data_IF_033953571906
#
_entry.id   IF_033953571906
#
_cell.length_a   1.000
_cell.length_b   1.000
_cell.length_c   1.000
_cell.angle_alpha   90.00
_cell.angle_beta   90.00
_cell.angle_gamma   90.00
#
_symmetry.space_group_name_H-M   'P 1'
#
loop_
_entity.id
_entity.type
_entity.pdbx_description
1 polymer ?
#
# COMPACT_ATOMS: atom_id res chain seq x y z
N UNK A 1 9.33 16.65 -12.33
CA UNK A 1 9.08 17.88 -11.41
C UNK A 1 8.90 17.10 -9.90
N UNK A 2 9.39 17.17 -8.95
CA UNK A 2 9.54 16.67 -7.64
C UNK A 2 7.81 16.61 -6.57
N UNK A 3 6.85 17.18 -7.58
CA UNK A 3 5.55 16.83 -6.89
C UNK A 3 5.23 15.64 -7.59
N UNK A 4 5.22 15.62 -8.74
CA UNK A 4 4.77 14.24 -9.10
C UNK A 4 5.56 13.04 -8.71
N UNK A 5 6.72 13.12 -8.11
CA UNK A 5 7.62 11.38 -7.47
C UNK A 5 6.61 11.52 -5.70
N UNK A 6 5.65 12.52 -5.05
CA UNK A 6 5.74 12.80 -4.08
C UNK A 6 4.39 11.49 -4.36
N UNK A 7 3.30 12.19 -5.06
CA UNK A 7 2.18 11.59 -5.84
C UNK A 7 2.22 10.57 -5.91
N UNK A 8 3.27 9.67 -6.31
CA UNK A 8 3.72 8.23 -6.70
C UNK A 8 3.93 7.62 -5.92
N UNK A 9 4.91 8.23 -4.98
CA UNK A 9 4.81 7.36 -2.85
C UNK A 9 2.92 7.69 -2.74
N UNK A 10 2.51 8.26 -2.20
CA UNK A 10 1.02 8.72 -1.61
C UNK A 10 0.00 7.42 -2.22
N UNK A 11 -0.04 7.30 -3.83
CA UNK A 11 -0.40 6.53 -4.77
C UNK A 11 -0.52 4.54 -4.16
N UNK A 12 0.85 4.52 -4.15
CA UNK A 12 1.68 3.58 -3.55
C UNK A 12 0.75 3.59 -1.92
N UNK A 13 1.11 4.03 -0.91
CA UNK A 13 0.70 3.76 0.62
C UNK A 13 -0.48 4.01 0.52
N UNK A 14 -1.31 4.55 -0.20
CA UNK A 14 -2.87 4.22 -0.23
C UNK A 14 -3.50 3.02 -0.79
N UNK A 15 -2.63 2.52 -1.50
CA UNK A 15 -3.57 1.29 -2.01
C UNK A 15 -2.83 0.25 -0.98
N UNK A 16 -1.56 0.19 -0.55
CA UNK A 16 -0.90 -0.76 0.36
C UNK A 16 -1.89 -0.78 1.90
N UNK A 17 -2.73 0.27 2.11
CA UNK A 17 -3.57 0.19 3.10
C UNK A 17 -4.67 -0.01 2.88
N UNK A 18 -5.26 0.49 1.32
CA UNK A 18 -6.71 -0.20 0.93
C UNK A 18 -6.71 -1.71 0.96
N UNK A 19 -5.83 -2.45 0.43
CA UNK A 19 -5.19 -3.58 0.79
C UNK A 19 -5.27 -4.35 2.42
N UNK A 20 -5.06 -3.53 2.74
CA UNK A 20 -5.40 -4.04 4.31
C UNK A 20 -6.78 -4.03 4.70
N UNK A 21 -8.06 -3.04 4.35
CA UNK A 21 -8.82 -3.16 4.54
C UNK A 21 -9.62 -4.39 4.34
N UNK A 22 -9.08 -5.24 3.33
CA UNK A 22 -9.57 -6.51 2.74
C UNK A 22 -9.83 -7.49 3.52
N UNK A 23 -9.06 -7.66 4.78
CA UNK A 23 -8.34 -8.26 5.74
C UNK A 23 -8.41 -9.82 5.22
N UNK A 24 -7.59 -10.19 4.12
CA UNK A 24 -7.52 -11.34 3.32
C UNK A 24 -6.01 -12.19 4.07
N UNK A 25 -5.81 -13.31 3.65
CA UNK A 25 -3.98 -13.45 3.50
C UNK A 25 -2.87 -13.06 3.21
N UNK A 26 -3.46 -12.04 2.11
CA UNK A 26 -2.45 -10.97 1.61
C UNK A 26 -2.54 -10.19 2.09
N UNK A 27 -3.69 -9.93 2.47
CA UNK A 27 -3.36 -8.28 3.55
C UNK A 27 -2.68 -8.86 4.69
N UNK A 28 -3.19 -9.79 5.47
CA UNK A 28 -2.20 -10.59 6.37
C UNK A 28 -0.63 -9.85 5.86
N UNK A 29 -0.23 -10.98 5.38
CA UNK A 29 1.50 -10.76 5.02
C UNK A 29 1.46 -9.21 4.59
N UNK A 30 1.13 -8.88 3.49
CA UNK A 30 1.25 -7.00 3.33
C UNK A 30 1.67 -6.31 4.94
N UNK A 31 0.30 -6.34 5.70
CA UNK A 31 0.40 -6.24 6.82
C UNK A 31 1.71 -6.41 8.32
N UNK A 32 1.71 -7.78 8.20
CA UNK A 32 3.02 -8.01 8.58
C UNK A 32 4.52 -7.59 8.25
N UNK A 33 4.82 -7.53 6.78
CA UNK A 33 5.75 -6.83 6.17
C UNK A 33 6.17 -5.59 6.36
N UNK A 34 5.24 -4.54 5.69
CA UNK A 34 4.85 -3.32 6.02
C UNK A 34 5.13 -2.97 7.56
N UNK A 35 4.77 -3.65 8.30
CA UNK A 35 5.07 -3.46 10.07
C UNK A 35 6.43 -3.82 10.76
N UNK A 36 7.09 -4.82 10.12
CA UNK A 36 8.55 -4.97 10.24
C UNK A 36 9.26 -4.02 9.52
N UNK A 37 8.71 -3.12 8.18
CA UNK A 37 9.44 -2.36 7.86
C UNK A 37 9.47 -0.92 8.32
N UNK A 38 8.37 -0.59 8.95
CA UNK A 38 7.86 0.71 10.05
C UNK A 38 8.69 0.43 11.31
N UNK A 39 8.91 -0.70 11.97
CA UNK A 39 9.38 -1.25 13.35
C UNK A 39 11.06 -0.54 13.42
N UNK A 40 11.65 -0.28 12.11
CA UNK A 40 12.95 -0.20 12.42
C UNK A 40 13.25 1.21 11.78
N UNK A 41 12.02 2.44 12.01
CA UNK A 41 12.15 3.35 12.01
C UNK A 41 12.29 4.38 13.66
N UNK A 42 13.12 4.72 13.96
CA UNK A 42 13.63 5.41 15.03
C UNK A 42 12.39 5.77 16.20
N UNK A 43 11.49 6.19 15.59
CA UNK A 43 9.77 6.64 16.03
C UNK A 43 9.00 5.63 16.28
N UNK A 44 8.89 4.66 16.20
CA UNK A 44 8.06 3.66 16.47
C UNK A 44 8.70 2.58 17.40
N UNK A 45 8.50 2.97 18.96
CA UNK A 45 9.42 2.01 20.17
C UNK A 45 8.66 0.58 20.49
N UNK A 46 7.86 0.33 19.85
CA UNK A 46 7.06 -1.04 19.95
C UNK A 46 7.14 -1.62 19.09
N UNK A 47 7.43 -3.07 18.88
CA UNK A 47 7.18 -3.64 17.84
C UNK A 47 6.25 -3.67 16.90
N UNK A 48 5.65 -3.03 15.66
CA UNK A 48 3.85 -2.97 15.01
C UNK A 48 4.01 -4.55 14.77
N UNK A 49 5.26 -5.12 14.02
CA UNK A 49 4.86 -6.78 14.30
C UNK A 49 4.42 -7.87 14.61
N UNK A 50 4.83 -7.15 16.06
CA UNK A 50 4.21 -8.14 17.19
C UNK A 50 3.13 -8.44 17.76
N UNK A 51 2.14 -6.84 17.49
CA UNK A 51 0.66 -6.49 17.22
C UNK A 51 0.05 -6.95 16.41
N UNK A 52 -0.05 -7.80 14.95
CA UNK A 52 -0.13 -7.88 14.34
C UNK A 52 -0.68 -9.88 14.85
N UNK A 53 0.89 -10.32 14.83
CA UNK A 53 1.03 -11.87 15.55
C UNK A 53 0.08 -11.81 17.13
N UNK A 54 -0.12 -11.05 17.58
CA UNK A 54 -1.57 -11.48 18.94
C UNK A 54 -2.62 -10.66 18.60
N UNK A 55 -2.65 -10.12 17.65
CA UNK A 55 -4.20 -9.77 17.55
C UNK A 55 -5.61 -10.30 17.60
N UNK A 56 -5.61 -11.41 18.36
CA UNK A 56 -6.73 -12.06 18.22
C UNK A 56 -8.35 -11.10 19.26
N UNK A 57 -8.05 -9.72 19.36
CA UNK A 57 -8.93 -8.70 20.11
C UNK A 57 -8.61 -7.38 19.75
N UNK A 58 -7.72 -7.14 18.40
CA UNK A 58 -7.63 -5.83 18.36
C UNK A 58 -8.37 -5.61 16.99
N UNK A 59 -9.42 -6.34 16.58
CA UNK A 59 -9.93 -5.79 15.09
C UNK A 59 -10.35 -4.50 14.95
N UNK A 60 -11.08 -4.28 15.84
CA UNK A 60 -11.84 -3.05 15.62
C UNK A 60 -11.54 -1.88 15.60
N UNK A 61 -10.59 -1.92 16.28
CA UNK A 61 -9.74 -0.01 16.43
C UNK A 61 -8.64 -0.26 15.57
N UNK A 62 -7.96 -1.71 15.10
CA UNK A 62 -7.04 -1.50 14.37
C UNK A 62 -7.67 -1.07 12.97
N UNK A 63 -9.09 -2.03 12.69
CA UNK A 63 -9.88 -1.30 11.58
C UNK A 63 -9.75 0.04 11.29
N UNK A 64 -10.84 0.74 12.50
CA UNK A 64 -10.75 2.25 12.18
C UNK A 64 -9.79 3.29 12.24
N UNK A 65 -8.14 2.68 12.86
CA UNK A 65 -7.14 3.35 12.39
C UNK A 65 -6.75 3.09 10.75
N UNK A 66 -7.06 2.30 9.96
CA UNK A 66 -6.32 2.09 8.76
C UNK A 66 -7.22 2.65 7.81
N UNK A 67 -8.66 2.78 8.18
CA UNK A 67 -9.53 2.97 7.37
C UNK A 67 -9.73 4.38 7.60
N UNK A 68 -9.52 5.48 8.57
CA UNK A 68 -9.04 6.89 8.70
C UNK A 68 -8.03 7.00 8.00
N UNK A 69 -6.81 6.00 7.88
CA UNK A 69 -5.14 6.31 7.03
C UNK A 69 -5.34 6.66 5.84
N UNK A 70 -6.39 5.12 5.51
CA UNK A 70 -6.52 5.30 3.72
C UNK A 70 -7.54 6.69 3.04
N UNK A 71 -8.45 7.24 4.46
CA UNK A 71 -9.83 8.02 3.92
C UNK A 71 -8.59 9.55 3.74
N UNK A 72 -7.98 9.35 4.77
CA UNK A 72 -6.90 10.51 4.71
C UNK A 72 -5.54 10.63 3.87
N UNK A 73 -5.39 9.20 3.46
CA UNK A 73 -4.49 9.52 2.20
C UNK A 73 -5.05 9.70 1.10
N UNK A 74 -6.22 9.68 0.95
CA UNK A 74 -6.82 10.19 -0.76
C UNK A 74 -6.75 11.44 -0.73
N UNK A 75 -7.11 12.41 0.46
CA UNK A 75 -7.53 13.90 0.86
C UNK A 75 -6.17 14.24 0.68
N UNK A 76 -5.24 13.64 1.28
CA UNK A 76 -3.84 14.41 0.90
C UNK A 76 -3.38 13.84 -0.39
N UNK A 77 -3.54 13.19 -1.57
CA UNK A 77 -3.68 13.08 -2.88
C UNK A 77 -4.11 14.02 -3.81
N UNK A 78 -5.65 14.25 -3.34
CA UNK A 78 -6.47 15.45 -3.56
C UNK A 78 -5.49 16.73 -3.55
N UNK A 79 -4.98 16.98 -2.27
CA UNK A 79 -4.46 18.52 -2.18
C UNK A 79 -3.07 18.50 -3.02
N UNK A 80 -2.33 17.12 -2.77
CA UNK A 80 -0.92 17.13 -3.73
C UNK A 80 -1.01 17.00 -5.16
N UNK A 81 -2.00 16.52 -5.72
CA UNK A 81 -2.65 16.93 -7.16
C UNK A 81 -3.10 18.48 -7.33
N UNK A 82 -4.08 19.20 -6.64
CA UNK A 82 -4.24 20.57 -6.73
C UNK A 82 -2.89 21.25 -6.85
N UNK A 83 -1.93 21.09 -6.03
CA UNK A 83 -0.39 21.89 -5.89
C UNK A 83 0.21 21.47 -7.47
N UNK A 84 0.40 20.09 -7.64
CA UNK A 84 0.51 19.43 -9.06
C UNK A 84 0.19 20.22 -9.82
N UNK A 85 -1.13 20.50 -10.39
CA UNK A 85 -1.80 21.32 -11.25
C UNK A 85 -1.22 22.44 -11.37
N UNK A 86 -1.40 23.05 -10.17
CA UNK A 86 -0.66 24.82 -10.35
C UNK A 86 -0.03 25.22 -10.61
N UNK A 87 1.11 24.11 -10.74
CA UNK A 87 2.73 24.04 -11.23
C UNK A 87 3.27 23.86 -12.25
N UNK A 88 2.02 23.53 -13.14
CA UNK A 88 2.43 22.39 -14.52
C UNK A 88 1.78 23.48 -15.51
N UNK A 89 2.86 24.34 -16.65
CA UNK A 89 2.44 25.19 -17.47
C UNK A 89 1.23 24.28 -18.88
N UNK A 90 0.11 24.98 -18.80
CA UNK A 90 -1.06 24.60 -19.62
C UNK A 90 -1.19 22.66 -19.51
N UNK A 91 -1.70 22.81 -18.32
CA UNK A 91 -2.31 21.37 -17.34
C UNK A 91 -3.20 20.94 -18.36
N UNK A 92 -3.62 20.21 -19.07
CA UNK A 92 -4.81 19.36 -19.95
C UNK A 92 -5.50 18.34 -18.98
N UNK A 93 -5.98 18.49 -18.09
CA UNK A 93 -7.02 17.82 -17.03
C UNK A 93 -7.76 16.37 -17.93
N UNK A 94 -8.51 17.15 -18.62
CA UNK A 94 -9.11 15.89 -19.28
C UNK A 94 -8.83 15.51 -20.93
N UNK A 95 -8.42 14.09 -20.42
CA UNK A 95 -7.78 13.73 -21.77
C UNK A 95 -9.09 13.49 -23.48
N UNK A 96 -8.45 13.11 -23.95
CA UNK A 96 -9.18 13.21 -25.38
C UNK A 96 -10.28 11.69 -25.22
N UNK A 97 -11.74 12.31 -25.86
CA UNK A 97 -12.50 11.72 -25.02
C UNK A 97 -12.54 10.44 -26.05
N UNK A 98 -11.63 9.71 -26.82
CA UNK A 98 -11.74 8.33 -27.58
C UNK A 98 -10.63 7.87 -26.81
N UNK A 99 -9.67 8.52 -26.09
CA UNK A 99 -8.92 7.47 -25.05
C UNK A 99 -9.40 7.25 -23.72
N UNK A 100 -10.32 8.15 -22.79
CA UNK A 100 -11.56 7.87 -22.22
C UNK A 100 -12.11 6.69 -22.00
N UNK A 101 -12.67 6.56 -23.38
CA UNK A 101 -13.36 5.42 -23.65
C UNK A 101 -12.92 4.11 -23.93
N UNK A 102 -11.87 4.25 -24.21
CA UNK A 102 -11.18 3.19 -24.92
C UNK A 102 -9.76 2.63 -23.63
N UNK A 103 -10.06 3.47 -22.27
CA UNK A 103 -9.44 3.38 -21.13
C UNK A 103 -10.33 2.51 -20.29
N UNK A 104 -11.89 3.46 -20.46
CA UNK A 104 -12.88 2.66 -19.83
C UNK A 104 -13.52 1.36 -20.20
N UNK A 105 -13.68 0.82 -21.48
CA UNK A 105 -13.85 -0.45 -21.80
C UNK A 105 -12.56 -1.06 -21.82
N UNK A 106 -11.51 -1.24 -21.71
CA UNK A 106 -10.15 -1.71 -21.59
C UNK A 106 -10.71 -2.32 -19.98
N UNK A 107 -10.85 -1.45 -18.81
CA UNK A 107 -10.77 -1.53 -17.50
C UNK A 107 -11.92 -2.56 -17.57
N UNK A 108 -13.33 -2.54 -17.88
CA UNK A 108 -14.30 -3.55 -18.07
C UNK A 108 -13.75 -4.50 -18.10
N UNK A 109 -13.58 -4.86 -19.41
CA UNK A 109 -13.07 -5.64 -20.23
C UNK A 109 -11.97 -6.70 -19.35
N UNK A 110 -11.40 -6.08 -18.79
CA UNK A 110 -9.97 -6.78 -17.33
C UNK A 110 -10.70 -7.08 -16.31
N UNK A 111 -12.12 -6.63 -15.98
CA UNK A 111 -12.54 -6.71 -14.40
C UNK A 111 -13.52 -8.00 -14.81
N UNK A 112 -14.08 -8.35 -16.32
CA UNK A 112 -15.22 -8.85 -16.53
C UNK A 112 -13.58 -10.63 -16.73
N UNK A 113 -12.79 -10.49 -17.51
CA UNK A 113 -12.08 -11.67 -17.83
C UNK A 113 -10.84 -11.89 -16.68
N UNK A 114 -10.61 -11.19 -15.74
CA UNK A 114 -9.75 -11.15 -14.55
C UNK A 114 -10.62 -10.46 -13.47
N UNK A 115 -11.59 -11.05 -12.72
CA UNK A 115 -11.87 -10.39 -11.69
C UNK A 115 -11.01 -10.42 -10.34
N UNK A 116 -11.10 -9.19 -9.72
CA UNK A 116 -10.25 -9.35 -8.54
C UNK A 116 -11.27 -10.36 -7.29
N UNK A 117 -10.24 -11.51 -7.39
CA UNK A 117 -10.85 -12.49 -6.36
C UNK A 117 -10.52 -12.12 -4.97
N UNK A 118 -10.83 -12.08 -3.79
CA UNK A 118 -10.20 -11.86 -2.34
C UNK A 118 -9.37 -13.43 -2.66
N UNK A 119 -8.54 -13.52 -1.46
CA UNK A 119 -7.93 -14.68 -1.12
C UNK A 119 -9.14 -15.06 0.41
N UNK A 120 -8.78 -16.22 0.96
CA UNK A 120 -9.65 -16.54 2.75
C UNK A 120 -9.31 -15.35 3.04
N UNK A 121 -10.19 -14.99 4.57
CA UNK A 121 -10.18 -14.40 5.28
C UNK A 121 -8.37 -14.45 6.09
N UNK A 122 -8.09 -14.00 6.81
CA UNK A 122 -6.54 -13.79 7.54
C UNK A 122 -6.95 -14.54 8.80
N UNK A 123 -6.15 -15.64 9.19
CA UNK A 123 -5.69 -16.61 10.19
C UNK A 123 -4.34 -16.03 11.15
N UNK A 124 -4.68 -15.59 11.99
CA UNK A 124 -2.97 -14.98 12.36
C UNK A 124 -2.34 -16.28 13.12
N UNK A 125 -2.88 -16.83 13.37
CA UNK A 125 -2.49 -18.28 14.22
C UNK A 125 -1.98 -19.33 12.84
N UNK A 126 -1.84 -18.76 11.45
CA UNK A 126 -1.70 -19.55 10.44
C UNK A 126 -0.76 -18.80 9.72
N UNK A 127 0.88 -19.47 9.45
CA UNK A 127 1.46 -18.99 8.35
C UNK A 127 0.98 -19.01 7.15
N UNK A 128 0.83 -17.48 6.65
CA UNK A 128 1.00 -17.41 4.94
C UNK A 128 1.67 -18.34 4.26
N UNK A 129 1.31 -19.45 3.43
CA UNK A 129 2.57 -20.39 2.69
C UNK A 129 3.00 -19.73 0.98
N UNK A 130 1.05 -19.22 0.32
CA UNK A 130 1.47 -18.90 -1.18
C UNK A 130 0.06 -17.66 -1.11
N UNK A 131 0.39 -16.47 -1.35
CA UNK A 131 -0.83 -15.43 -1.54
C UNK A 131 -0.26 -15.18 -3.40
N UNK A 132 -1.19 -14.71 -3.95
CA UNK A 132 -0.81 -14.17 -5.67
C UNK A 132 -0.16 -13.13 -5.43
N UNK A 133 0.85 -12.52 -6.40
CA UNK A 133 1.75 -11.63 -6.16
C UNK A 133 1.39 -10.65 -6.61
N UNK A 134 1.02 -9.41 -5.97
CA UNK A 134 0.53 -8.11 -7.07
C UNK A 134 1.98 -7.67 -7.34
N UNK A 135 2.60 -7.68 -8.30
CA UNK A 135 3.80 -6.89 -8.28
C UNK A 135 3.49 -5.36 -8.35
N UNK A 136 2.37 -4.44 -8.58
CA UNK A 136 2.40 -3.25 -8.27
C UNK A 136 2.21 -3.00 -6.72
N UNK A 137 1.75 -3.60 -5.82
CA UNK A 137 2.10 -2.52 -4.68
C UNK A 137 2.78 -3.40 -3.98
N UNK A 138 3.32 -4.86 -4.46
CA UNK A 138 4.13 -5.42 -3.45
C UNK A 138 5.77 -5.40 -3.84
N UNK A 139 5.82 -4.52 -4.93
CA UNK A 139 7.06 -4.72 -5.64
C UNK A 139 8.30 -4.70 -4.18
N UNK A 140 8.15 -3.45 -3.09
CA UNK A 140 9.11 -3.30 -2.05
C UNK A 140 9.11 -4.91 -1.15
N UNK A 141 8.24 -5.46 -1.04
CA UNK A 141 8.31 -6.55 -0.15
C UNK A 141 9.22 -7.26 -0.33
N UNK A 142 9.83 -7.88 -1.65
CA UNK A 142 11.00 -8.66 -1.74
C UNK A 142 12.25 -8.18 -1.35
N UNK A 143 12.59 -6.91 -1.70
CA UNK A 143 13.61 -6.53 -0.87
C UNK A 143 14.24 -7.26 0.53
N UNK A 144 12.85 -7.54 0.99
CA UNK A 144 13.25 -7.50 2.76
C UNK A 144 14.04 -8.98 2.46
N UNK A 145 13.68 -9.53 1.84
CA UNK A 145 14.33 -11.04 1.76
C UNK A 145 15.71 -10.92 1.45
N UNK A 146 16.54 -9.70 1.12
CA UNK A 146 18.36 -9.06 0.53
C UNK A 146 18.56 -8.25 1.31
N UNK A 147 17.98 -7.46 2.14
CA UNK A 147 18.19 -6.04 2.78
C UNK A 147 17.57 -6.00 4.27
N UNK A 148 17.94 -6.04 5.23
CA UNK A 148 17.22 -5.54 6.26
C UNK A 148 16.51 -4.46 6.48
N UNK A 149 15.55 -4.15 7.20
CA UNK A 149 14.61 -3.22 7.05
C UNK A 149 15.33 -1.96 7.07
N UNK A 150 16.21 -2.04 8.24
CA UNK A 150 16.80 -0.38 8.87
C UNK A 150 17.64 -0.43 6.96
N UNK A 151 18.29 -1.21 6.37
CA UNK A 151 18.80 -0.94 5.18
C UNK A 151 18.42 -0.16 4.41
N UNK A 152 16.45 -0.86 4.38
CA UNK A 152 15.56 -0.09 3.20
C UNK A 152 15.67 1.28 3.31
N UNK A 153 15.67 1.56 5.10
CA UNK A 153 15.52 3.14 5.13
C UNK A 153 16.73 3.69 4.81
N UNK A 154 17.71 3.39 4.51
CA UNK A 154 19.39 4.30 4.31
C UNK A 154 20.12 4.57 5.41
N UNK A 155 19.39 3.89 7.12
CA UNK A 155 19.97 3.61 7.78
C UNK A 155 21.36 2.39 7.49
N UNK A 156 21.91 2.78 7.19
CA UNK A 156 23.58 2.11 6.96
C UNK A 156 24.08 1.92 8.58
N UNK A 157 23.54 0.88 9.50
CA UNK A 157 24.37 0.32 10.26
C UNK A 157 25.57 -0.87 9.68
N UNK A 158 27.19 -0.76 9.87
CA UNK A 158 27.77 -1.73 9.85
C UNK A 158 27.05 -3.18 10.52
N UNK A 159 26.84 -3.89 10.25
CA UNK A 159 26.33 -5.71 10.78
C UNK A 159 27.31 -5.83 12.02
N UNK A 160 27.26 -6.08 13.16
CA UNK A 160 28.28 -6.93 13.88
C UNK A 160 28.33 -7.84 13.24
#
# INVERSE_FOLDING_TARGET
MVSGIGIAWVIVAAGIFGYWMVWDQRAQLIATLSAHMLENIPIFGIPLSLNFARAEHLTDQFFYIILFIHFSSIFFLFILLLVHIVRVTRAVINPPRVLAYAVMAALFAVSFIRPATSAPQAELGRLVEAVPFDWFYMFIYPLLGYMSAHQLWGFWSPRP
#
